data_IF_725627464315
#
_entry.id   IF_725627464315
#
_cell.length_a   1.000
_cell.length_b   1.000
_cell.length_c   1.000
_cell.angle_alpha   90.00
_cell.angle_beta   90.00
_cell.angle_gamma   90.00
#
_symmetry.space_group_name_H-M   'P 1'
#
loop_
_entity.id
_entity.type
_entity.pdbx_description
1 polymer ?
#
# COMPACT_ATOMS: atom_id res chain seq x y z
N UNK A 1 -18.73 -25.81 -17.57
CA UNK A 1 -17.22 -25.49 -17.47
C UNK A 1 -16.60 -23.99 -18.04
N UNK A 2 -16.75 -22.80 -17.11
CA UNK A 2 -16.30 -21.39 -17.21
C UNK A 2 -14.84 -21.36 -18.25
N UNK A 3 -15.18 -19.98 -19.12
CA UNK A 3 -13.95 -19.70 -20.18
C UNK A 3 -13.10 -18.70 -19.42
N UNK A 4 -11.89 -19.15 -19.61
CA UNK A 4 -10.57 -18.51 -18.61
C UNK A 4 -10.49 -17.24 -18.34
N UNK A 5 -10.81 -16.50 -19.65
CA UNK A 5 -10.84 -14.78 -20.13
C UNK A 5 -12.06 -13.93 -20.01
N UNK A 6 -13.06 -14.15 -19.33
CA UNK A 6 -14.33 -13.44 -18.42
C UNK A 6 -13.39 -12.93 -16.98
N UNK A 7 -13.78 -11.86 -17.27
CA UNK A 7 -13.39 -11.10 -15.81
C UNK A 7 -14.88 -11.89 -15.21
N UNK A 8 -14.88 -12.21 -14.04
CA UNK A 8 -15.62 -13.25 -12.91
C UNK A 8 -16.87 -11.76 -13.57
N UNK A 9 -17.85 -12.45 -13.34
CA UNK A 9 -19.11 -11.57 -13.50
C UNK A 9 -19.75 -10.83 -12.45
N UNK A 10 -19.02 -10.89 -11.21
CA UNK A 10 -19.27 -10.78 -9.57
C UNK A 10 -18.44 -9.40 -9.35
N UNK A 11 -17.52 -9.05 -10.12
CA UNK A 11 -16.94 -7.97 -9.65
C UNK A 11 -17.41 -6.32 -10.37
N UNK A 12 -17.42 -5.06 -9.39
CA UNK A 12 -17.99 -3.87 -9.87
C UNK A 12 -17.07 -2.96 -9.43
N UNK A 13 -17.14 -1.78 -10.27
CA UNK A 13 -16.88 -0.41 -10.15
C UNK A 13 -17.68 0.38 -9.10
N UNK A 14 -16.73 0.93 -8.04
CA UNK A 14 -17.42 1.34 -7.90
C UNK A 14 -16.38 2.54 -6.21
N UNK A 15 -17.22 3.63 -4.93
CA UNK A 15 -16.33 3.61 -4.75
C UNK A 15 -16.49 3.95 -2.97
N UNK A 16 -15.22 3.68 -2.23
CA UNK A 16 -15.53 3.84 -0.39
C UNK A 16 -14.90 4.99 0.04
N UNK A 17 -15.72 5.68 1.20
CA UNK A 17 -16.36 5.28 2.33
C UNK A 17 -17.99 5.77 2.02
N UNK A 18 -17.84 6.93 0.80
CA UNK A 18 -19.01 7.67 0.86
C UNK A 18 -20.36 7.08 0.23
N UNK A 19 -21.48 7.11 0.76
CA UNK A 19 -22.38 6.49 -0.08
C UNK A 19 -23.04 7.64 -0.65
N UNK A 20 -24.04 7.51 -1.63
CA UNK A 20 -25.12 8.74 -2.88
C UNK A 20 -26.30 8.72 -1.77
N UNK A 21 -26.34 9.87 -1.22
CA UNK A 21 -26.25 10.85 -1.62
C UNK A 21 -25.43 11.66 -0.63
N UNK A 22 -24.27 12.76 -1.36
CA UNK A 22 -23.21 12.85 -0.37
C UNK A 22 -23.41 14.31 0.31
N UNK A 23 -24.46 14.78 0.56
CA UNK A 23 -25.20 15.55 1.35
C UNK A 23 -25.63 15.24 2.32
N UNK A 24 -25.02 14.01 3.12
CA UNK A 24 -25.03 13.54 4.34
C UNK A 24 -23.31 13.67 4.93
N UNK A 25 -22.51 13.98 4.21
CA UNK A 25 -21.52 14.04 4.85
C UNK A 25 -20.79 15.63 4.82
N UNK A 26 -20.04 15.66 5.74
CA UNK A 26 -19.13 17.21 6.04
C UNK A 26 -18.00 17.76 4.91
N UNK A 27 -18.10 18.94 4.52
CA UNK A 27 -16.66 19.20 3.52
C UNK A 27 -15.56 18.67 4.40
N UNK A 28 -15.46 18.20 5.73
CA UNK A 28 -14.17 17.63 6.31
C UNK A 28 -13.90 16.27 6.34
N UNK A 29 -15.18 15.31 6.13
CA UNK A 29 -15.53 14.23 6.17
C UNK A 29 -14.91 14.17 4.40
N UNK A 30 -15.56 14.58 3.63
CA UNK A 30 -14.98 14.33 2.11
C UNK A 30 -13.50 14.71 1.47
N UNK A 31 -13.13 15.66 2.73
CA UNK A 31 -11.55 16.19 2.31
C UNK A 31 -11.05 14.57 2.74
N UNK A 32 -11.31 14.12 3.37
CA UNK A 32 -10.47 12.86 3.82
C UNK A 32 -10.48 11.74 2.59
N UNK A 33 -10.73 12.24 1.36
CA UNK A 33 -10.45 11.51 -0.05
C UNK A 33 -11.51 9.95 0.41
N UNK A 34 -11.85 9.07 -1.06
CA UNK A 34 -12.57 8.23 -1.21
C UNK A 34 -11.18 7.45 -2.36
N UNK A 35 -11.83 5.72 -2.39
CA UNK A 35 -10.72 5.13 -3.12
C UNK A 35 -12.08 4.83 -4.16
N UNK A 36 -11.26 4.75 -5.29
CA UNK A 36 -12.43 3.71 -6.37
C UNK A 36 -11.63 2.46 -5.91
N UNK A 37 -12.78 1.69 -6.51
CA UNK A 37 -12.93 0.17 -6.03
C UNK A 37 -13.35 -0.70 -6.73
N UNK A 38 -12.37 -1.94 -7.01
CA UNK A 38 -12.27 -3.37 -8.04
C UNK A 38 -13.05 -4.47 -6.85
N UNK A 39 -14.24 -4.29 -6.56
CA UNK A 39 -14.96 -5.03 -5.27
C UNK A 39 -16.28 -6.01 -5.83
N UNK A 40 -15.90 -7.63 -5.35
CA UNK A 40 -17.41 -8.38 -5.58
C UNK A 40 -18.56 -7.43 -5.23
N UNK A 41 -19.41 -7.96 -5.64
CA UNK A 41 -21.08 -7.51 -5.71
C UNK A 41 -20.81 -7.53 -3.94
N UNK A 42 -22.25 -6.98 -3.42
CA UNK A 42 -22.31 -6.98 -1.76
C UNK A 42 -21.41 -6.36 -1.12
N UNK A 43 -19.78 -6.39 -0.97
CA UNK A 43 -19.13 -6.07 -0.44
C UNK A 43 -19.02 -4.89 -0.15
N UNK A 44 -19.59 -3.53 -0.64
CA UNK A 44 -19.96 -2.36 -0.40
C UNK A 44 -20.77 -2.40 -0.12
N UNK A 45 -22.26 -3.34 0.21
CA UNK A 45 -23.42 -3.10 0.94
C UNK A 45 -22.58 -3.51 2.45
N UNK A 46 -22.35 -4.16 2.86
CA UNK A 46 -21.81 -4.40 3.74
C UNK A 46 -20.85 -3.69 4.62
N UNK A 47 -19.79 -2.91 4.11
CA UNK A 47 -19.24 -2.17 4.25
C UNK A 47 -19.86 -0.72 5.01
N UNK A 48 -20.88 -0.23 3.72
CA UNK A 48 -22.02 0.66 4.60
C UNK A 48 -22.59 0.34 5.33
N UNK A 49 -23.05 -1.24 5.45
CA UNK A 49 -24.00 -1.25 6.58
C UNK A 49 -23.04 -1.38 7.89
N UNK A 50 -21.99 -1.67 8.44
CA UNK A 50 -21.52 -1.41 9.04
C UNK A 50 -21.61 -0.27 10.50
N UNK A 51 -21.84 -0.60 11.70
CA UNK A 51 -22.24 0.52 12.46
C UNK A 51 -20.77 1.49 12.71
N UNK A 52 -21.22 2.56 12.15
CA UNK A 52 -20.71 3.86 12.38
C UNK A 52 -19.17 3.83 11.26
N UNK A 53 -19.50 3.38 10.13
CA UNK A 53 -18.80 3.36 8.99
C UNK A 53 -19.30 4.49 8.10
N UNK A 54 -18.59 5.51 7.83
CA UNK A 54 -16.99 5.24 7.77
C UNK A 54 -16.34 6.07 9.22
N UNK A 55 -15.78 5.58 10.15
CA UNK A 55 -14.76 6.30 10.95
C UNK A 55 -13.92 7.34 10.43
N UNK A 56 -14.20 9.05 11.00
CA UNK A 56 -13.23 9.51 10.89
C UNK A 56 -11.33 9.05 10.65
N UNK A 57 -10.95 9.60 9.97
CA UNK A 57 -9.12 9.39 9.92
C UNK A 57 -8.73 9.63 11.55
N UNK A 58 -7.51 9.04 11.79
CA UNK A 58 -7.06 8.95 13.33
C UNK A 58 -5.99 10.34 13.42
N UNK A 59 -5.57 10.68 12.10
CA UNK A 59 -4.85 12.10 12.17
C UNK A 59 -5.31 12.60 10.42
N UNK A 60 -5.20 14.09 10.93
CA UNK A 60 -6.31 14.94 9.51
C UNK A 60 -4.89 14.86 8.57
N UNK A 61 -5.18 14.85 7.14
CA UNK A 61 -4.10 15.06 6.34
C UNK A 61 -3.26 16.07 6.16
N UNK A 62 -3.77 17.13 6.73
CA UNK A 62 -3.10 18.71 7.30
C UNK A 62 -2.40 18.38 8.43
N UNK A 63 -2.69 17.42 9.03
CA UNK A 63 -1.89 17.03 10.44
C UNK A 63 -0.35 16.53 10.19
N UNK A 64 -0.17 15.52 9.13
CA UNK A 64 0.61 14.98 9.00
C UNK A 64 2.08 15.72 8.82
N UNK A 65 2.94 14.85 9.58
CA UNK A 65 4.53 15.66 9.86
C UNK A 65 5.57 14.82 9.07
N UNK A 66 5.17 14.65 7.46
CA UNK A 66 6.26 13.90 6.72
C UNK A 66 6.38 14.87 5.32
N UNK A 67 7.16 14.65 4.26
CA UNK A 67 7.74 15.06 3.37
C UNK A 67 8.06 14.07 2.23
N UNK A 68 7.65 14.26 0.83
CA UNK A 68 7.97 13.62 -0.21
C UNK A 68 9.31 13.87 -0.80
N UNK A 69 10.21 13.18 -1.30
CA UNK A 69 11.34 13.72 -1.85
C UNK A 69 12.60 12.53 -2.38
N UNK A 70 13.14 12.96 -3.24
CA UNK A 70 14.45 11.69 -3.79
C UNK A 70 15.26 10.95 -2.63
N UNK A 71 14.93 9.83 -2.77
CA UNK A 71 15.71 8.74 -1.95
C UNK A 71 17.31 8.47 -2.16
N UNK A 72 18.22 8.26 -1.46
CA UNK A 72 19.32 7.31 -1.18
C UNK A 72 18.73 5.78 -1.67
N UNK A 73 17.84 5.40 -1.32
CA UNK A 73 17.07 3.95 -1.38
C UNK A 73 16.55 3.83 -2.71
N UNK A 74 16.09 4.54 -3.47
CA UNK A 74 15.86 4.65 -5.08
C UNK A 74 14.16 5.68 -5.34
N UNK A 75 14.22 6.47 -6.27
CA UNK A 75 12.50 6.92 -6.43
C UNK A 75 13.10 7.98 -5.74
N UNK A 76 11.69 8.08 -5.47
CA UNK A 76 10.84 9.20 -4.30
C UNK A 76 10.54 8.20 -2.64
N UNK A 77 10.75 8.79 -1.80
CA UNK A 77 10.38 8.49 -0.18
C UNK A 77 10.14 9.14 0.53
N UNK A 78 9.30 8.91 1.33
CA UNK A 78 8.79 9.29 2.87
C UNK A 78 9.93 9.64 3.91
N UNK A 79 9.88 11.29 3.99
CA UNK A 79 10.51 11.70 4.98
C UNK A 79 9.91 12.28 6.44
N UNK A 80 10.84 11.99 7.52
CA UNK A 80 9.95 12.40 8.63
C UNK A 80 10.25 14.31 8.71
N UNK A 81 8.92 15.01 9.06
CA UNK A 81 9.49 16.60 9.26
C UNK A 81 9.42 17.08 10.74
N UNK A 82 9.70 15.77 12.08
CA UNK A 82 9.61 15.98 13.57
C UNK A 82 9.96 14.63 13.36
N UNK A 83 10.36 14.39 15.07
CA UNK A 83 11.05 13.51 15.48
C UNK A 83 9.68 12.74 15.97
N UNK A 84 9.78 11.08 16.01
CA UNK A 84 8.45 10.47 16.59
C UNK A 84 8.88 9.27 17.43
N UNK A 85 7.78 9.20 18.49
CA UNK A 85 7.93 7.95 19.06
C UNK A 85 7.40 6.66 18.81
N UNK A 86 7.83 5.83 19.32
CA UNK A 86 7.43 4.01 18.68
C UNK A 86 5.73 4.18 19.33
N UNK A 87 5.33 3.53 18.49
CA UNK A 87 3.89 3.85 18.35
C UNK A 87 3.11 4.82 18.12
N UNK A 88 3.60 6.47 17.51
CA UNK A 88 3.14 7.50 16.64
C UNK A 88 2.73 7.31 15.28
N UNK A 89 1.69 8.10 15.32
CA UNK A 89 0.83 7.86 14.00
C UNK A 89 0.95 8.73 13.22
N UNK A 90 1.91 8.26 11.74
CA UNK A 90 2.44 9.21 10.81
C UNK A 90 1.97 9.71 9.78
N UNK A 91 0.78 8.82 9.65
CA UNK A 91 -0.02 8.93 8.22
C UNK A 91 -1.42 7.86 8.50
N UNK A 92 -2.88 8.81 8.11
CA UNK A 92 -3.98 7.76 8.27
C UNK A 92 -4.31 7.93 6.61
N UNK A 93 -4.73 7.04 5.40
CA UNK A 93 -4.84 7.55 4.43
C UNK A 93 -6.02 6.55 4.20
N UNK A 94 -6.84 7.03 3.07
CA UNK A 94 -7.68 6.59 2.43
C UNK A 94 -7.09 6.25 0.95
N UNK A 95 -7.43 4.68 0.53
CA UNK A 95 -6.62 4.08 -0.77
C UNK A 95 -6.92 5.09 -1.74
N UNK A 96 -6.47 5.06 -3.07
CA UNK A 96 -6.41 5.77 -4.04
C UNK A 96 -7.26 4.58 -4.62
N UNK A 97 -6.60 3.38 -4.87
CA UNK A 97 -7.77 2.38 -5.72
C UNK A 97 -7.48 0.85 -4.44
N UNK A 98 -8.84 0.55 -4.52
CA UNK A 98 -8.50 -1.27 -3.67
C UNK A 98 -9.35 -1.73 -5.03
N UNK A 99 -8.45 -2.82 -4.76
CA UNK A 99 -8.61 -4.15 -5.88
C UNK A 99 -8.49 -5.46 -5.72
N UNK A 100 -8.77 -6.88 -6.30
CA UNK A 100 -8.06 -7.87 -6.47
C UNK A 100 -6.58 -7.49 -6.59
N UNK A 101 -6.06 -8.57 -5.72
CA UNK A 101 -4.59 -8.73 -5.99
C UNK A 101 -4.38 -9.17 -7.15
N UNK A 102 -5.24 -10.36 -7.29
CA UNK A 102 -4.88 -11.60 -8.96
C UNK A 102 -5.89 -11.01 -10.38
N UNK A 103 -5.29 -10.05 -10.97
CA UNK A 103 -6.27 -9.82 -12.10
C UNK A 103 -5.70 -10.72 -13.01
N UNK A 104 -7.26 -11.17 -13.77
CA UNK A 104 -7.30 -12.00 -14.82
C UNK A 104 -7.37 -11.34 -16.72
N UNK A 105 -6.92 -11.64 -17.40
CA UNK A 105 -7.40 -10.92 -18.31
C UNK A 105 -8.65 -9.94 -18.88
N UNK A 106 -10.12 -10.63 -17.94
CA UNK A 106 -10.88 -9.50 -18.52
C UNK A 106 -10.91 -8.17 -17.14
N UNK A 107 -10.45 -8.30 -16.41
CA UNK A 107 -10.14 -7.48 -15.26
C UNK A 107 -9.09 -6.53 -15.32
N UNK A 108 -8.37 -6.42 -16.40
CA UNK A 108 -7.78 -5.67 -16.50
C UNK A 108 -8.24 -4.66 -17.21
N UNK A 109 -9.35 -4.88 -18.00
CA UNK A 109 -9.96 -3.69 -18.98
C UNK A 109 -10.90 -2.42 -17.96
N UNK A 110 -11.14 -3.64 -16.73
CA UNK A 110 -12.17 -2.80 -15.52
C UNK A 110 -10.82 -1.86 -14.79
N UNK A 111 -10.07 -2.42 -14.35
CA UNK A 111 -8.92 -1.46 -13.84
C UNK A 111 -8.52 -0.30 -14.37
N UNK A 112 -8.15 -0.42 -15.98
CA UNK A 112 -8.06 0.58 -16.66
C UNK A 112 -9.14 1.56 -16.72
N UNK A 113 -10.42 0.99 -16.76
CA UNK A 113 -11.57 1.88 -16.74
C UNK A 113 -11.76 2.96 -15.68
N UNK A 114 -11.71 2.55 -14.47
CA UNK A 114 -11.82 2.51 -12.93
C UNK A 114 -10.63 3.87 -13.06
N UNK A 115 -9.58 3.73 -13.08
CA UNK A 115 -8.55 4.33 -13.13
C UNK A 115 -8.18 5.90 -14.12
N UNK A 116 -9.12 5.56 -15.35
CA UNK A 116 -9.16 6.86 -16.04
C UNK A 116 -10.28 7.17 -15.67
N UNK A 117 -11.40 6.97 -14.71
CA UNK A 117 -12.85 7.57 -14.10
C UNK A 117 -12.66 8.37 -13.15
N UNK A 118 -11.20 7.88 -12.21
CA UNK A 118 -10.63 8.53 -11.19
C UNK A 118 -10.62 9.89 -11.08
N UNK A 119 -11.42 11.32 -10.31
CA UNK A 119 -10.98 12.39 -9.85
C UNK A 119 -9.59 12.46 -10.61
N UNK A 120 -9.37 13.94 -10.94
CA UNK A 120 -8.29 14.09 -12.08
C UNK A 120 -6.86 14.42 -11.27
N UNK A 121 -6.98 14.41 -9.41
CA UNK A 121 -6.18 14.48 -8.64
C UNK A 121 -5.44 13.32 -8.30
N UNK A 122 -6.76 12.48 -8.38
CA UNK A 122 -6.61 11.08 -7.63
C UNK A 122 -5.74 10.21 -9.11
N UNK A 123 -5.61 10.48 -9.99
CA UNK A 123 -5.70 9.42 -11.19
C UNK A 123 -4.18 10.33 -11.50
N UNK A 124 -4.32 11.70 -11.02
CA UNK A 124 -2.35 12.22 -11.28
C UNK A 124 -1.68 11.72 -10.20
N UNK A 125 -2.29 11.51 -8.94
CA UNK A 125 -1.55 10.93 -7.95
C UNK A 125 -1.49 8.97 -8.16
N UNK A 126 -2.02 8.84 -8.65
CA UNK A 126 -2.01 7.23 -9.24
C UNK A 126 -1.04 7.25 -10.41
N UNK A 127 -1.28 7.78 -11.33
CA UNK A 127 -0.17 7.95 -12.17
C UNK A 127 1.54 8.50 -12.28
N UNK A 128 1.32 8.88 -11.38
CA UNK A 128 2.95 9.61 -10.37
C UNK A 128 3.36 8.65 -9.89
N UNK A 129 2.97 7.52 -9.45
CA UNK A 129 3.41 6.50 -8.90
C UNK A 129 4.60 5.46 -9.73
N UNK A 130 5.40 5.03 -9.00
CA UNK A 130 6.50 4.21 -9.80
C UNK A 130 6.33 3.29 -10.44
N UNK A 131 6.37 2.91 -11.43
CA UNK A 131 6.46 1.63 -12.54
C UNK A 131 7.07 0.84 -12.19
N UNK A 132 8.00 -0.10 -11.75
CA UNK A 132 9.18 -0.68 -12.04
C UNK A 132 8.82 -1.81 -13.08
N UNK A 133 7.67 -2.02 -13.36
CA UNK A 133 7.44 -3.09 -14.30
C UNK A 133 7.66 -2.39 -15.97
N UNK A 134 7.73 -1.21 -16.27
CA UNK A 134 7.73 -0.52 -17.66
C UNK A 134 6.61 -0.89 -18.12
N UNK A 135 6.99 -1.42 -19.81
CA UNK A 135 6.64 -1.35 -20.44
C UNK A 135 5.91 -3.06 -20.87
N UNK A 136 6.12 -3.92 -19.72
CA UNK A 136 5.95 -5.41 -19.97
C UNK A 136 4.51 -6.06 -19.41
N UNK A 137 3.31 -4.79 -18.92
CA UNK A 137 2.10 -4.16 -18.82
C UNK A 137 1.45 -2.78 -18.85
N UNK A 138 0.20 -3.05 -19.18
CA UNK A 138 -0.06 -1.47 -19.06
C UNK A 138 0.43 -0.77 -18.09
N UNK A 139 0.67 0.60 -17.91
CA UNK A 139 0.82 1.20 -17.13
C UNK A 139 0.14 1.12 -15.29
N UNK A 140 -1.00 1.10 -15.32
CA UNK A 140 -1.87 1.12 -14.33
C UNK A 140 -1.91 -0.39 -13.86
N UNK A 141 -1.54 -1.43 -14.48
CA UNK A 141 -1.24 -2.33 -13.73
C UNK A 141 0.26 -2.87 -13.14
N UNK A 142 1.05 -2.17 -14.07
CA UNK A 142 2.69 -1.82 -13.38
C UNK A 142 2.53 -1.27 -12.14
N UNK A 143 2.42 -0.04 -12.35
CA UNK A 143 1.82 0.78 -11.18
C UNK A 143 0.96 0.13 -9.93
N UNK A 144 -0.02 -0.56 -9.90
CA UNK A 144 -0.63 -1.46 -8.98
C UNK A 144 0.14 -2.92 -8.39
N UNK A 145 0.99 -3.31 -9.22
CA UNK A 145 1.92 -4.53 -9.24
C UNK A 145 3.17 -4.21 -8.18
N UNK A 146 3.09 -2.52 -8.54
CA UNK A 146 4.81 -1.97 -7.62
C UNK A 146 4.70 -1.66 -6.60
N UNK A 147 2.83 -0.92 -6.32
CA UNK A 147 2.95 -0.10 -5.03
C UNK A 147 1.54 -0.63 -4.25
N UNK A 148 1.40 -1.69 -4.59
CA UNK A 148 0.10 -2.34 -3.68
C UNK A 148 0.41 -2.60 -2.56
N UNK A 149 -0.50 -2.36 -1.24
CA UNK A 149 -0.69 -3.17 -0.07
C UNK A 149 -1.68 -4.16 0.30
N UNK A 150 -1.06 -5.44 0.43
CA UNK A 150 -2.37 -6.30 0.74
C UNK A 150 -3.78 -5.56 2.20
N UNK A 151 -4.43 -5.75 1.50
CA UNK A 151 -5.67 -5.16 2.65
C UNK A 151 -6.66 -6.52 2.86
N UNK A 152 -7.47 -6.36 4.18
CA UNK A 152 -8.69 -7.32 4.05
C UNK A 152 -9.95 -6.56 4.16
N UNK A 153 -10.45 -6.73 3.56
CA UNK A 153 -11.90 -6.11 3.34
C UNK A 153 -13.18 -7.11 4.53
N UNK A 154 -14.23 -6.36 4.68
CA UNK A 154 -15.54 -6.43 5.58
C UNK A 154 -15.65 -7.91 4.62
N UNK A 155 -15.96 -8.89 5.59
CA UNK A 155 -16.82 -10.32 5.23
C UNK A 155 -16.34 -10.58 3.76
N UNK A 156 -15.20 -10.46 3.29
CA UNK A 156 -14.28 -11.51 2.53
C UNK A 156 -12.67 -11.89 3.26
N UNK A 157 -12.87 -13.30 2.80
CA UNK A 157 -11.63 -14.38 2.89
C UNK A 157 -10.53 -14.27 2.32
N UNK A 158 -10.81 -13.43 1.32
CA UNK A 158 -9.28 -13.24 0.43
C UNK A 158 -8.36 -11.81 0.52
N UNK A 159 -7.54 -11.85 0.64
CA UNK A 159 -6.53 -10.67 0.61
C UNK A 159 -6.69 -9.79 -0.68
N UNK A 160 -6.76 -8.07 -0.35
CA UNK A 160 -7.17 -7.38 -1.78
C UNK A 160 -6.14 -6.16 -1.59
N UNK A 161 -5.57 -5.56 -2.88
CA UNK A 161 -4.36 -4.75 -3.16
C UNK A 161 -4.99 -3.14 -3.26
N UNK A 162 -4.39 -2.83 -2.44
CA UNK A 162 -4.89 -0.97 -1.84
C UNK A 162 -3.70 -0.13 -2.48
N UNK A 163 -3.48 0.76 -3.34
CA UNK A 163 -2.43 1.83 -3.77
C UNK A 163 -2.80 2.71 -3.10
N UNK A 164 -2.11 3.72 -2.50
CA UNK A 164 -1.93 5.51 -1.48
C UNK A 164 -1.53 6.41 -2.73
N UNK A 165 -1.55 7.53 -2.10
CA UNK A 165 -0.79 8.55 -2.57
C UNK A 165 0.58 9.00 -1.94
N UNK A 166 0.62 8.61 -0.85
CA UNK A 166 1.23 8.78 0.12
C UNK A 166 2.09 7.45 0.95
N UNK A 167 1.27 6.56 1.47
CA UNK A 167 2.04 5.10 2.22
C UNK A 167 2.91 4.14 0.58
N UNK A 168 2.21 4.54 -0.36
CA UNK A 168 2.80 3.61 -1.66
C UNK A 168 4.43 4.46 -1.86
N UNK A 169 4.43 5.67 -1.44
CA UNK A 169 6.05 5.76 -1.33
C UNK A 169 7.11 5.81 -0.61
N UNK A 170 6.84 5.25 0.83
CA UNK A 170 7.61 4.42 1.54
C UNK A 170 8.28 3.80 0.75
N UNK A 171 9.65 3.57 1.12
CA UNK A 171 10.44 2.67 0.59
C UNK A 171 10.86 1.87 1.23
N UNK A 172 11.43 0.91 0.93
CA UNK A 172 11.49 -0.30 1.73
C UNK A 172 12.99 -0.84 2.65
N UNK A 173 12.45 -1.49 4.03
CA UNK A 173 14.13 -1.72 4.53
C UNK A 173 13.67 -3.13 5.13
N UNK A 174 14.47 -3.74 5.54
CA UNK A 174 14.33 -5.65 6.34
C UNK A 174 14.43 -4.97 7.51
N UNK A 175 14.70 -3.73 8.00
CA UNK A 175 14.45 -3.38 9.88
C UNK A 175 13.76 -2.46 9.08
N UNK A 176 12.50 -2.32 8.98
CA UNK A 176 11.49 -0.98 9.15
C UNK A 176 11.63 -0.46 9.95
N UNK A 177 11.49 0.69 10.24
CA UNK A 177 10.60 1.99 11.08
C UNK A 177 9.19 2.26 11.34
N UNK A 178 8.61 2.25 10.10
CA UNK A 178 6.81 2.08 10.32
C UNK A 178 6.66 0.52 9.62
N UNK A 179 4.63 0.49 10.22
CA UNK A 179 3.89 -0.39 9.44
C UNK A 179 3.15 -0.02 9.21
N UNK A 180 2.53 -0.57 8.28
CA UNK A 180 0.80 -0.34 7.58
C UNK A 180 -0.29 -1.07 8.24
N UNK A 181 -1.23 -0.42 8.88
CA UNK A 181 -2.39 -1.18 9.25
C UNK A 181 -3.78 -1.04 9.02
N UNK A 182 -4.27 -1.91 7.77
CA UNK A 182 -5.60 -1.33 7.16
C UNK A 182 -6.66 -1.41 8.47
N UNK A 183 -7.56 -0.72 8.57
CA UNK A 183 -8.61 -0.31 9.56
C UNK A 183 -10.04 -0.44 8.82
N UNK A 184 -10.53 -1.78 8.82
CA UNK A 184 -11.84 -1.97 7.73
C UNK A 184 -12.78 -0.23 8.20
N UNK A 185 -13.06 0.18 8.74
CA UNK A 185 -14.27 1.22 9.74
C UNK A 185 -13.91 2.21 9.28
N UNK A 186 -12.61 2.85 9.16
CA UNK A 186 -12.31 4.17 8.80
C UNK A 186 -12.05 3.86 7.07
N UNK A 187 -11.95 2.88 7.06
CA UNK A 187 -11.47 2.25 5.16
C UNK A 187 -10.18 2.94 4.81
N UNK A 188 -9.33 3.07 5.76
CA UNK A 188 -8.12 3.95 5.98
C UNK A 188 -6.59 2.72 5.75
N UNK A 189 -5.90 2.99 5.75
CA UNK A 189 -4.27 2.33 5.97
C UNK A 189 -3.73 3.31 7.23
N UNK A 190 -3.55 2.76 8.83
CA UNK A 190 -2.47 3.87 9.26
C UNK A 190 -0.75 3.02 9.32
N UNK A 191 -0.06 4.61 9.19
CA UNK A 191 1.14 4.00 9.27
C UNK A 191 1.79 4.59 10.37
N UNK A 192 2.19 3.76 10.98
CA UNK A 192 3.04 4.03 12.33
C UNK A 192 4.05 3.67 12.91
N UNK A 193 5.48 4.47 13.52
CA UNK A 193 6.14 4.26 13.58
C UNK A 193 6.58 2.87 14.62
N UNK A 194 7.35 2.26 14.25
CA UNK A 194 8.56 1.05 15.08
C UNK A 194 9.07 1.28 15.90
N UNK A 195 9.54 2.08 16.17
CA UNK A 195 10.86 2.44 16.75
C UNK A 195 10.94 4.18 16.47
N UNK A 196 11.43 5.03 17.49
CA UNK A 196 11.55 6.68 17.40
C UNK A 196 12.52 6.82 15.68
N UNK A 197 12.34 7.41 15.51
CA UNK A 197 12.23 8.38 13.78
C UNK A 197 12.49 9.68 14.06
N UNK A 198 14.04 10.05 13.81
CA UNK A 198 13.95 11.44 13.75
C UNK A 198 14.07 12.14 12.85
N UNK A 199 13.66 13.62 12.67
CA UNK A 199 13.84 14.49 11.75
C UNK A 199 14.37 14.36 10.67
N UNK A 200 13.62 14.77 9.80
CA UNK A 200 15.33 14.20 8.59
C UNK A 200 15.64 12.80 7.82
N UNK A 201 14.98 11.76 9.09
CA UNK A 201 15.01 9.86 8.50
C UNK A 201 13.95 9.77 7.47
N UNK A 202 14.51 8.63 6.86
CA UNK A 202 13.37 8.49 5.95
C UNK A 202 12.56 7.33 6.39
N UNK A 203 11.22 7.42 6.12
CA UNK A 203 10.51 6.33 6.79
C UNK A 203 10.15 5.28 5.74
N UNK A 204 10.42 3.59 6.20
CA UNK A 204 10.52 2.75 5.29
C UNK A 204 9.78 1.88 6.08
N UNK A 205 9.01 0.36 5.40
CA UNK A 205 8.14 -0.44 5.23
C UNK A 205 8.94 -1.87 4.84
N UNK A 206 8.33 -2.91 5.17
CA UNK A 206 8.65 -4.26 4.67
C UNK A 206 8.38 -4.38 3.26
N UNK A 207 8.10 -4.99 2.18
CA UNK A 207 8.44 -4.95 0.85
C UNK A 207 8.27 -6.81 0.87
N UNK A 208 9.32 -7.15 1.82
CA UNK A 208 9.29 -9.01 1.77
C UNK A 208 9.14 -9.24 3.37
N UNK A 209 8.69 -10.85 3.17
CA UNK A 209 8.22 -11.44 4.15
C UNK A 209 9.59 -11.15 5.38
N UNK A 210 9.42 -10.57 6.21
CA UNK A 210 10.75 -10.51 7.09
C UNK A 210 11.31 -11.21 8.06
N UNK A 211 10.07 -12.51 7.97
CA UNK A 211 10.87 -13.90 8.67
C UNK A 211 11.45 -14.65 7.80
N UNK A 212 11.38 -14.53 6.19
CA UNK A 212 12.11 -14.99 5.16
C UNK A 212 13.78 -15.02 5.41
N UNK A 213 14.20 -16.12 4.94
CA UNK A 213 16.01 -16.12 5.58
C UNK A 213 16.44 -14.85 3.89
N UNK A 214 17.71 -14.48 3.91
CA UNK A 214 18.37 -13.18 3.50
C UNK A 214 18.05 -13.67 1.50
N UNK A 215 18.56 -14.58 1.53
CA UNK A 215 18.75 -15.32 0.21
C UNK A 215 16.98 -14.82 -0.73
N UNK A 216 16.20 -15.61 0.15
CA UNK A 216 14.72 -15.03 -0.28
C UNK A 216 14.53 -14.00 -0.11
N UNK A 217 14.33 -13.36 0.27
CA UNK A 217 14.34 -11.68 0.70
C UNK A 217 15.15 -10.48 -0.27
N UNK A 218 15.99 -11.08 -0.73
CA UNK A 218 16.94 -10.09 -1.85
C UNK A 218 16.48 -11.13 -2.93
N UNK A 219 16.19 -12.23 -3.32
CA UNK A 219 15.60 -12.69 -4.42
C UNK A 219 14.08 -12.04 -4.91
N UNK A 220 13.20 -12.45 -3.56
CA UNK A 220 11.61 -11.74 -4.16
C UNK A 220 11.95 -9.98 -4.40
N UNK A 221 12.72 -9.17 -3.82
CA UNK A 221 12.69 -7.68 -3.88
C UNK A 221 13.33 -7.15 -5.19
N UNK A 222 14.91 -8.13 -5.51
CA UNK A 222 15.17 -8.52 -7.22
C UNK A 222 13.92 -8.86 -8.08
N UNK A 223 13.32 -9.71 -7.72
CA UNK A 223 12.32 -10.16 -8.64
C UNK A 223 11.11 -9.60 -8.89
N UNK A 224 10.27 -8.79 -7.70
CA UNK A 224 8.93 -8.17 -7.68
C UNK A 224 9.54 -6.51 -7.74
N UNK A 225 10.46 -6.25 -7.61
CA UNK A 225 11.19 -4.54 -7.46
C UNK A 225 12.21 -3.93 -8.27
N UNK A 226 12.86 -4.73 -8.63
CA UNK A 226 14.21 -4.32 -9.32
C UNK A 226 14.89 -3.93 -8.78
N UNK A 227 15.68 -4.32 -7.79
CA UNK A 227 16.28 -3.23 -6.79
C UNK A 227 16.92 -3.89 -5.95
N UNK A 228 18.12 -4.23 -5.73
CA UNK A 228 18.99 -4.86 -4.49
C UNK A 228 18.85 -3.98 -2.76
N UNK A 229 18.47 -4.75 -2.57
CA UNK A 229 18.55 -3.97 -0.38
C UNK A 229 19.28 -3.61 -0.11
N UNK A 230 19.72 -2.14 -0.12
CA UNK A 230 21.21 -2.00 0.66
C UNK A 230 20.31 -1.50 2.58
N UNK A 231 19.79 -1.65 3.07
CA UNK A 231 19.53 -1.90 4.45
C UNK A 231 20.29 -1.64 5.03
N UNK A 232 20.49 -0.96 6.40
CA UNK A 232 21.54 -1.65 7.00
C UNK A 232 21.80 -3.06 7.87
N UNK A 233 20.68 -3.68 7.91
CA UNK A 233 20.63 -5.07 7.96
C UNK A 233 21.32 -5.96 6.93
N UNK A 234 20.93 -5.18 5.43
CA UNK A 234 21.48 -6.39 4.48
C UNK A 234 22.83 -5.94 3.99
N UNK A 235 23.59 -4.79 4.63
CA UNK A 235 24.62 -4.24 3.83
C UNK A 235 25.57 -4.63 5.13
N UNK A 236 25.37 -5.14 6.39
CA UNK A 236 26.22 -5.79 7.34
C UNK A 236 26.80 -7.14 6.68
N UNK A 237 25.97 -8.20 6.23
CA UNK A 237 26.53 -9.31 5.89
C UNK A 237 27.64 -9.74 5.04
N UNK A 238 28.51 -8.80 4.08
CA UNK A 238 29.76 -9.09 3.66
C UNK A 238 31.09 -9.34 4.88
N UNK A 239 30.11 -8.88 6.67
CA UNK A 239 31.17 -8.76 7.64
C UNK A 239 31.17 -9.30 8.50
N UNK A 240 30.27 -10.22 8.60
CA UNK A 240 30.30 -11.53 9.58
C UNK A 240 30.94 -12.98 9.21
N UNK A 241 31.78 -13.26 9.48
CA UNK A 241 32.24 -14.95 9.56
C UNK A 241 31.45 -15.50 9.65
N UNK A 242 30.88 -16.66 9.24
CA UNK A 242 29.98 -17.66 9.00
C UNK A 242 30.12 -18.38 10.39
N UNK A 243 29.66 -18.10 11.07
CA UNK A 243 29.65 -19.03 12.93
C UNK A 243 28.86 -20.25 13.12
N UNK A 244 28.15 -20.10 11.85
CA UNK A 244 26.93 -21.09 11.80
C UNK A 244 27.38 -22.65 11.28
N UNK A 245 29.01 -22.45 10.61
CA UNK A 245 29.19 -24.11 10.29
C UNK A 245 30.79 -24.39 11.92
N UNK A 246 31.04 -24.28 12.60
CA UNK A 246 32.20 -24.19 13.22
C UNK A 246 31.56 -24.37 14.62
N UNK A 247 30.91 -25.89 14.73
CA UNK A 247 30.66 -26.68 16.16
C UNK A 247 29.48 -27.67 16.19
N UNK A 248 30.30 -28.70 15.41
CA UNK A 248 29.44 -29.77 15.87
C UNK A 248 30.58 -30.56 15.48
N UNK A 249 32.24 -31.03 15.89
CA UNK A 249 33.32 -32.15 16.00
C UNK A 249 33.34 -31.91 16.95
N UNK A 250 32.87 -32.60 18.38
CA UNK A 250 33.41 -33.12 19.70
C UNK A 250 32.68 -34.60 20.10
#
# INVERSE_FOLDING_TARGET
>A
MRSPHEAPEDYVSTTLPFASPRDQYTPEQLAEGEAACMLPRGVRERALALPSFPHRLAIAPSECKFRIGPSPLGGLGMFATTDFAAGDIILDERPLLVTIQRLSAGSLGLLKEIVAQMPERSRTAYLGLANVKGNTCAPEVGILRTNAFGVDLPGCDETYAAVYEHASRCNHSCIPNAITVFHQLSFSSRLSACRPIRAGEEITVAYAQLYADRATRLQDLQRLYSFHCRCPSCSLWPRLPDRRLQSRDN
#
